data_IF_484374504504
#
_entry.id   IF_484374504504
#
_cell.length_a   1.000
_cell.length_b   1.000
_cell.length_c   1.000
_cell.angle_alpha   90.00
_cell.angle_beta   90.00
_cell.angle_gamma   90.00
#
_symmetry.space_group_name_H-M   'P 1'
#
loop_
_entity.id
_entity.type
_entity.pdbx_description
1 polymer ?
#
# COMPACT_ATOMS: atom_id res chain seq x y z
N UNK A 1 20.55 3.24 19.71
CA UNK A 1 19.51 3.73 19.36
C UNK A 1 19.38 3.00 18.02
N UNK A 2 17.98 2.68 17.63
CA UNK A 2 18.13 1.46 16.52
C UNK A 2 18.19 2.54 15.42
N UNK A 3 18.69 2.48 14.35
CA UNK A 3 18.47 3.24 13.61
C UNK A 3 18.05 2.63 12.03
N UNK A 4 16.97 2.67 11.49
CA UNK A 4 16.09 2.01 10.77
C UNK A 4 16.14 2.83 9.09
N UNK A 5 16.19 4.47 9.42
CA UNK A 5 16.23 5.05 8.39
C UNK A 5 18.04 5.67 8.34
N UNK A 6 18.79 5.77 6.28
CA UNK A 6 19.71 5.71 6.72
C UNK A 6 19.54 7.57 6.46
N UNK A 7 20.91 8.43 6.66
CA UNK A 7 20.68 9.66 6.31
C UNK A 7 20.14 9.38 4.51
N UNK A 8 19.36 11.46 4.05
CA UNK A 8 19.04 10.73 2.50
C UNK A 8 20.07 11.93 2.26
N UNK A 9 20.30 11.52 0.81
CA UNK A 9 21.56 12.35 -0.14
C UNK A 9 21.16 12.66 -1.39
N UNK A 10 19.72 12.21 -1.53
CA UNK A 10 18.79 12.45 -3.05
C UNK A 10 17.66 13.58 -2.85
N UNK A 11 17.10 13.72 -3.62
CA UNK A 11 16.07 14.56 -4.02
C UNK A 11 14.34 13.60 -4.16
N UNK A 12 15.21 12.28 -3.91
CA UNK A 12 13.69 11.04 -4.72
C UNK A 12 14.02 10.17 -3.49
N UNK A 13 13.78 11.06 -2.41
CA UNK A 13 13.50 10.32 -0.94
C UNK A 13 12.67 8.98 -0.97
N UNK A 14 11.42 8.80 -1.58
CA UNK A 14 10.76 7.80 -1.27
C UNK A 14 11.26 6.36 -2.13
N UNK A 15 12.31 7.11 -3.39
CA UNK A 15 12.72 5.81 -3.97
C UNK A 15 13.61 5.45 -3.30
N UNK A 16 14.72 6.35 -2.61
CA UNK A 16 15.91 6.19 -1.77
C UNK A 16 15.90 4.93 -0.75
N UNK A 17 14.62 5.89 0.23
CA UNK A 17 14.73 4.99 1.52
C UNK A 17 14.20 3.99 1.18
N UNK A 18 13.59 3.72 0.07
CA UNK A 18 13.03 1.83 -0.44
C UNK A 18 14.03 0.97 -0.90
N UNK A 19 15.59 1.46 -1.01
CA UNK A 19 16.67 0.91 -1.61
C UNK A 19 17.58 1.20 -0.42
N UNK A 20 17.85 2.30 0.27
CA UNK A 20 18.57 2.26 1.46
C UNK A 20 18.51 2.26 2.59
N UNK A 21 17.17 1.96 3.41
CA UNK A 21 16.97 1.83 4.72
C UNK A 21 16.79 0.00 5.28
N UNK A 22 17.31 0.25 6.17
CA UNK A 22 17.44 -1.30 6.80
C UNK A 22 16.17 -2.22 6.32
N UNK A 23 14.63 -2.47 6.16
CA UNK A 23 14.13 -3.27 5.67
C UNK A 23 13.47 -3.04 3.95
N UNK A 24 14.33 -1.98 3.32
CA UNK A 24 13.97 -1.40 2.50
C UNK A 24 13.78 -2.85 1.43
N UNK A 25 14.86 -2.99 0.99
CA UNK A 25 15.03 -4.06 0.39
C UNK A 25 14.08 -5.52 0.16
N UNK A 26 13.71 -5.94 1.28
CA UNK A 26 12.53 -7.03 2.09
C UNK A 26 11.86 -6.60 1.45
N UNK A 27 11.33 -5.45 2.02
CA UNK A 27 9.89 -5.15 0.93
C UNK A 27 10.07 -4.74 -0.23
N UNK A 28 11.24 -4.72 -1.12
CA UNK A 28 11.31 -4.40 -2.35
C UNK A 28 10.95 -5.91 -3.30
N UNK A 29 11.05 -6.45 -2.35
CA UNK A 29 10.80 -8.18 -3.18
C UNK A 29 9.00 -7.77 -3.70
N UNK A 30 9.20 -8.18 -5.22
CA UNK A 30 8.16 -8.02 -5.66
C UNK A 30 7.98 -9.19 -7.12
N UNK A 31 6.83 -8.86 -7.88
CA UNK A 31 6.33 -9.73 -8.55
C UNK A 31 6.53 -8.53 -10.14
N UNK A 32 6.01 -7.25 -9.90
CA UNK A 32 6.43 -6.61 -10.85
C UNK A 32 7.32 -6.55 -11.78
N UNK A 33 6.93 -6.11 -12.93
CA UNK A 33 8.00 -5.98 -14.25
C UNK A 33 8.70 -4.91 -14.29
N UNK A 34 8.41 -4.12 -13.82
CA UNK A 34 8.99 -2.49 -13.20
C UNK A 34 10.18 -2.91 -12.25
N UNK A 35 10.00 -3.90 -11.65
CA UNK A 35 11.04 -3.94 -10.28
C UNK A 35 12.27 -5.39 -10.43
N UNK A 36 11.62 -6.17 -11.25
CA UNK A 36 12.52 -7.49 -11.80
C UNK A 36 11.71 -8.13 -12.89
N UNK A 37 11.90 -7.84 -14.24
CA UNK A 37 11.52 -8.24 -15.45
C UNK A 37 11.70 -9.30 -15.72
N UNK A 38 12.68 -10.17 -15.64
CA UNK A 38 12.96 -11.54 -15.35
C UNK A 38 12.33 -12.67 -14.48
N UNK A 39 11.63 -12.05 -13.10
CA UNK A 39 10.74 -12.68 -12.45
C UNK A 39 9.35 -12.46 -13.41
N UNK A 40 9.19 -11.60 -13.48
CA UNK A 40 7.45 -11.20 -14.34
C UNK A 40 7.52 -12.12 -15.56
N UNK A 41 8.78 -12.24 -16.53
CA UNK A 41 8.04 -13.03 -17.35
C UNK A 41 8.30 -14.31 -16.87
N UNK A 42 9.23 -14.89 -15.68
CA UNK A 42 9.37 -16.25 -15.22
C UNK A 42 7.58 -16.74 -14.67
N UNK A 43 7.37 -15.79 -14.12
CA UNK A 43 6.03 -16.38 -13.77
C UNK A 43 4.33 -16.17 -14.71
N UNK A 44 4.87 -14.96 -15.62
CA UNK A 44 3.41 -14.61 -16.78
C UNK A 44 3.83 -15.24 -18.06
N UNK A 45 5.40 -15.39 -18.39
CA UNK A 45 5.47 -15.43 -19.85
C UNK A 45 5.07 -16.94 -20.51
N UNK A 46 3.43 -17.29 -20.00
CA UNK A 46 2.88 -18.61 -20.46
C UNK A 46 1.48 -18.62 -20.70
N UNK A 47 0.67 -17.54 -20.34
CA UNK A 47 -0.70 -17.28 -20.41
C UNK A 47 -1.26 -16.03 -20.87
N UNK A 48 -1.46 -15.69 -22.38
CA UNK A 48 -2.45 -14.71 -22.49
C UNK A 48 -4.06 -14.55 -22.34
N UNK A 49 -4.55 -15.68 -21.56
CA UNK A 49 -6.06 -15.85 -21.74
C UNK A 49 -6.17 -16.02 -20.16
N UNK A 50 -6.70 -14.89 -19.08
CA UNK A 50 -7.95 -14.27 -18.51
C UNK A 50 -8.01 -13.29 -17.24
N UNK A 51 -7.59 -11.73 -18.00
CA UNK A 51 -8.24 -10.44 -17.29
C UNK A 51 -9.22 -10.54 -16.60
N UNK A 52 -10.40 -11.84 -16.89
CA UNK A 52 -11.50 -12.26 -15.85
C UNK A 52 -11.35 -12.37 -14.46
N UNK A 53 -10.20 -13.29 -14.46
CA UNK A 53 -9.95 -13.90 -12.90
C UNK A 53 -9.48 -12.66 -11.73
N UNK A 54 -8.93 -11.51 -12.01
CA UNK A 54 -8.43 -10.58 -11.33
C UNK A 54 -9.98 -9.83 -10.27
N UNK A 55 -11.31 -9.61 -11.41
CA UNK A 55 -12.30 -9.09 -11.23
C UNK A 55 -12.77 -10.32 -9.58
N UNK A 56 -12.81 -11.26 -10.49
CA UNK A 56 -13.57 -12.65 -9.63
C UNK A 56 -12.46 -12.45 -8.18
N UNK A 57 -11.05 -12.82 -8.32
CA UNK A 57 -10.20 -13.24 -7.40
C UNK A 57 -10.54 -12.17 -5.97
N UNK A 58 -10.81 -10.60 -5.94
CA UNK A 58 -10.72 -9.09 -5.42
C UNK A 58 -12.61 -9.63 -5.06
N UNK A 59 -13.66 -10.37 -5.68
CA UNK A 59 -15.07 -10.56 -5.29
C UNK A 59 -14.99 -11.51 -4.38
N UNK A 60 -14.11 -12.53 -4.88
CA UNK A 60 -13.86 -13.79 -3.71
C UNK A 60 -13.15 -13.44 -2.40
N UNK A 61 -12.16 -12.28 -2.32
CA UNK A 61 -11.35 -12.02 -1.50
C UNK A 61 -11.97 -10.92 -0.07
N UNK A 62 -13.20 -10.10 -0.52
CA UNK A 62 -14.39 -9.62 -0.54
C UNK A 62 -15.54 -10.57 -0.01
N UNK A 63 -15.56 -11.31 -0.25
CA UNK A 63 -16.67 -13.00 0.53
C UNK A 63 -15.91 -13.17 1.71
N UNK A 64 -14.41 -13.69 1.42
CA UNK A 64 -14.13 -14.17 2.52
C UNK A 64 -13.79 -13.43 3.74
N UNK A 65 -13.88 -11.90 3.98
CA UNK A 65 -13.57 -10.97 4.98
C UNK A 65 -14.54 -11.19 5.59
N UNK A 66 -15.73 -11.58 5.45
CA UNK A 66 -16.69 -12.33 6.41
C UNK A 66 -16.49 -12.76 7.59
N UNK A 67 -16.45 -12.91 9.05
CA UNK A 67 -16.64 -13.72 9.33
C UNK A 67 -16.88 -14.94 9.93
N UNK A 68 -16.71 -15.64 9.36
CA UNK A 68 -17.33 -17.19 9.99
C UNK A 68 -15.87 -17.87 10.63
N UNK A 69 -16.26 -17.94 11.81
CA UNK A 69 -15.28 -18.77 12.94
C UNK A 69 -15.43 -20.24 12.43
N UNK A 70 -14.05 -20.74 12.24
CA UNK A 70 -13.99 -22.05 12.11
C UNK A 70 -13.45 -22.90 10.98
N UNK A 71 -13.72 -22.12 10.26
CA UNK A 71 -12.27 -22.98 9.00
C UNK A 71 -11.11 -22.06 8.14
N UNK A 72 -10.48 -21.16 9.24
CA UNK A 72 -9.48 -20.31 8.97
C UNK A 72 -8.12 -21.04 8.17
N UNK A 73 -7.67 -22.19 8.19
CA UNK A 73 -6.11 -22.84 7.91
C UNK A 73 -6.59 -23.77 6.25
N UNK A 74 -7.56 -24.29 6.14
CA UNK A 74 -8.04 -25.22 5.43
C UNK A 74 -8.80 -24.33 4.45
N UNK A 75 -9.29 -23.32 4.45
CA UNK A 75 -9.63 -22.45 3.50
C UNK A 75 -8.63 -21.57 2.48
N UNK A 76 -7.17 -20.94 3.46
CA UNK A 76 -6.46 -20.71 3.38
C UNK A 76 -5.43 -21.18 2.24
N UNK A 77 -5.80 -22.78 2.42
CA UNK A 77 -5.00 -23.34 1.53
C UNK A 77 -5.33 -23.81 0.69
N UNK A 78 -6.87 -24.21 0.27
CA UNK A 78 -7.37 -24.26 -0.63
C UNK A 78 -7.25 -22.88 -2.06
N UNK A 79 -7.31 -22.15 -1.64
CA UNK A 79 -7.27 -20.74 -2.01
C UNK A 79 -5.87 -20.40 -2.60
N UNK A 80 -4.70 -20.59 -1.70
CA UNK A 80 -3.83 -20.76 -2.32
C UNK A 80 -3.28 -21.54 -3.32
N UNK A 81 -3.60 -22.65 -3.26
CA UNK A 81 -3.53 -23.93 -4.47
C UNK A 81 -4.35 -23.47 -5.82
N UNK A 82 -5.13 -22.56 -6.05
CA UNK A 82 -5.89 -22.04 -7.12
C UNK A 82 -5.29 -20.57 -7.34
N UNK A 83 -4.02 -20.11 -7.10
CA UNK A 83 -3.53 -18.75 -7.55
C UNK A 83 -2.64 -19.10 -8.30
N UNK A 84 -2.46 -18.06 -9.44
CA UNK A 84 -1.31 -18.08 -10.22
C UNK A 84 0.29 -18.33 -9.66
N UNK A 85 0.91 -18.91 -9.93
CA UNK A 85 2.49 -18.80 -9.37
C UNK A 85 3.26 -17.65 -8.63
N UNK A 86 2.82 -16.70 -9.37
CA UNK A 86 3.45 -14.68 -9.02
C UNK A 86 2.39 -14.54 -7.74
N UNK A 87 1.41 -14.86 -7.94
CA UNK A 87 0.10 -14.67 -6.62
C UNK A 87 0.99 -15.24 -5.73
N UNK A 88 0.79 -16.33 -5.46
CA UNK A 88 1.54 -17.54 -4.49
C UNK A 88 2.74 -16.86 -4.09
N UNK A 89 3.54 -16.73 -4.66
CA UNK A 89 4.80 -15.98 -4.28
C UNK A 89 4.27 -14.73 -3.70
N UNK A 90 4.19 -13.64 -4.43
CA UNK A 90 3.70 -12.32 -3.90
C UNK A 90 2.95 -12.75 -2.22
N UNK A 91 2.10 -13.85 -2.26
CA UNK A 91 1.79 -13.93 -0.46
C UNK A 91 2.70 -14.14 0.57
N UNK A 92 3.48 -15.66 -0.23
CA UNK A 92 4.32 -15.78 0.55
C UNK A 92 5.51 -14.61 1.07
N UNK A 93 6.02 -14.04 0.45
CA UNK A 93 6.48 -12.10 0.96
C UNK A 93 5.83 -11.71 1.45
N UNK A 94 4.52 -11.64 1.58
CA UNK A 94 4.10 -10.64 2.77
C UNK A 94 3.58 -11.02 3.56
N UNK A 95 3.26 -12.85 4.40
CA UNK A 95 3.47 -13.32 5.42
C UNK A 95 4.66 -13.49 5.78
N UNK A 96 5.92 -13.86 5.35
CA UNK A 96 7.03 -13.31 5.78
C UNK A 96 7.62 -12.19 6.54
N UNK A 97 7.16 -10.96 5.76
CA UNK A 97 7.36 -9.49 6.23
C UNK A 97 6.53 -9.53 7.08
N UNK A 98 5.37 -9.61 7.30
CA UNK A 98 4.46 -9.56 8.31
C UNK A 98 5.03 -9.76 9.79
N UNK A 99 5.78 -11.43 9.32
CA UNK A 99 6.22 -12.28 10.79
C UNK A 99 7.62 -11.21 11.16
N UNK A 100 8.28 -10.72 10.15
CA UNK A 100 9.52 -9.99 10.82
C UNK A 100 9.08 -8.71 11.10
N UNK A 101 7.70 -8.06 10.94
CA UNK A 101 7.98 -6.51 11.23
C UNK A 101 6.73 -6.46 12.56
N UNK A 102 5.99 -7.93 12.61
CA UNK A 102 5.68 -8.39 13.71
C UNK A 102 6.26 -8.70 14.95
N UNK A 103 7.54 -9.51 14.93
CA UNK A 103 8.80 -9.85 16.39
C UNK A 103 9.50 -8.12 16.52
N UNK A 104 9.73 -7.38 15.45
CA UNK A 104 10.34 -6.13 15.63
C UNK A 104 9.45 -5.54 16.76
N UNK A 105 8.13 -5.44 16.45
CA UNK A 105 7.17 -4.50 16.66
C UNK A 105 6.50 -5.00 18.26
N UNK A 106 6.35 -6.45 18.24
CA UNK A 106 6.37 -6.70 19.58
C UNK A 106 7.16 -6.23 20.48
N UNK A 107 8.90 -6.57 20.40
CA UNK A 107 9.61 -6.03 20.94
C UNK A 107 9.78 -4.15 21.53
N UNK A 108 9.53 -3.91 22.82
CA UNK A 108 9.37 -2.91 23.32
C UNK A 108 10.51 -1.76 23.14
N UNK A 109 11.10 -2.34 23.09
CA UNK A 109 12.77 -1.45 22.75
C UNK A 109 12.99 -0.64 21.09
N UNK A 110 12.14 -1.60 20.16
CA UNK A 110 12.29 -1.83 18.50
C UNK A 110 10.87 -0.42 18.48
N UNK A 111 9.77 -1.35 18.75
CA UNK A 111 8.31 -0.78 18.55
C UNK A 111 8.40 0.98 18.04
N UNK A 112 8.83 1.89 19.04
CA UNK A 112 8.60 3.57 18.77
C UNK A 112 9.46 3.64 17.21
N UNK A 113 10.73 3.16 17.15
CA UNK A 113 11.09 3.27 16.47
C UNK A 113 10.74 2.62 15.20
N UNK A 114 10.23 1.42 15.31
CA UNK A 114 9.77 1.23 13.69
C UNK A 114 8.92 1.58 13.42
N UNK A 115 7.54 2.42 14.08
CA UNK A 115 6.38 3.31 13.92
C UNK A 115 7.25 4.63 13.37
N UNK A 116 8.01 5.09 13.41
CA UNK A 116 8.42 6.18 13.45
C UNK A 116 9.04 5.65 11.75
N UNK A 117 10.27 4.95 11.40
CA UNK A 117 10.27 4.32 10.54
C UNK A 117 9.16 4.07 9.17
N UNK A 118 7.99 3.59 9.91
CA UNK A 118 7.29 3.53 8.63
C UNK A 118 5.94 4.49 8.67
N UNK A 119 6.04 5.82 9.34
CA UNK A 119 5.58 7.14 9.49
C UNK A 119 6.28 7.55 8.29
N UNK A 120 7.72 7.46 8.48
CA UNK A 120 8.72 8.04 7.49
C UNK A 120 8.75 7.76 5.66
N UNK A 121 8.41 6.56 5.52
CA UNK A 121 8.26 5.68 4.64
C UNK A 121 7.24 6.22 3.92
N UNK A 122 5.55 6.53 4.59
CA UNK A 122 4.70 6.68 4.25
C UNK A 122 4.28 8.15 4.04
N UNK A 123 5.15 9.22 4.64
CA UNK A 123 5.49 10.61 4.76
C UNK A 123 5.91 11.07 2.86
N UNK A 124 7.15 10.20 2.86
CA UNK A 124 7.86 10.50 1.71
C UNK A 124 7.37 9.53 0.39
N UNK A 125 6.15 8.89 0.57
CA UNK A 125 5.73 8.35 -0.75
C UNK A 125 4.12 8.86 -0.58
N UNK A 126 3.42 10.32 0.01
CA UNK A 126 2.48 10.88 -0.18
C UNK A 126 2.17 10.84 -1.63
N UNK A 127 3.35 12.00 -2.03
CA UNK A 127 3.33 12.25 -3.82
C UNK A 127 2.78 11.30 -4.77
N UNK A 128 3.00 9.14 -4.62
CA UNK A 128 2.05 8.97 -4.96
C UNK A 128 0.26 8.90 -5.10
N UNK A 129 0.09 9.89 -4.62
CA UNK A 129 -1.40 9.76 -4.82
C UNK A 129 -1.97 11.18 -5.72
N UNK A 130 -0.31 11.70 -6.20
CA UNK A 130 -0.90 12.68 -7.28
C UNK A 130 -1.62 12.02 -8.73
N UNK A 131 -1.55 12.93 -9.59
CA UNK A 131 -2.45 12.23 -10.78
C UNK A 131 -0.82 12.19 -11.91
N UNK A 132 -0.32 13.42 -11.58
CA UNK A 132 0.97 13.34 -12.78
C UNK A 132 2.10 12.98 -11.39
N UNK A 133 2.94 12.08 -11.48
CA UNK A 133 3.65 11.36 -10.60
C UNK A 133 5.13 10.98 -11.19
N UNK A 134 6.07 11.61 -10.80
CA UNK A 134 7.73 11.18 -11.18
C UNK A 134 7.63 10.23 -10.49
N UNK A 135 7.94 8.89 -10.85
CA UNK A 135 7.69 7.42 -10.15
C UNK A 135 8.97 7.36 -9.80
N UNK A 136 9.86 7.77 -10.46
CA UNK A 136 11.63 7.86 -9.95
C UNK A 136 12.09 8.63 -8.89
N UNK A 137 10.81 9.35 -8.30
CA UNK A 137 10.80 10.04 -7.17
C UNK A 137 9.87 9.41 -6.14
N UNK A 138 9.69 8.26 -6.07
CA UNK A 138 8.72 7.83 -5.12
C UNK A 138 9.25 6.02 -5.13
N UNK A 139 8.77 5.38 -4.04
CA UNK A 139 8.86 3.71 -4.03
C UNK A 139 8.06 3.16 -5.17
N UNK A 140 8.64 1.95 -5.78
CA UNK A 140 7.48 1.33 -6.66
C UNK A 140 6.24 0.29 -5.45
N UNK A 141 5.55 0.07 -6.93
CA UNK A 141 4.00 -0.45 -6.64
C UNK A 141 4.69 -1.96 -5.59
N UNK A 142 5.48 -2.78 -5.66
CA UNK A 142 6.05 -3.98 -5.28
C UNK A 142 5.93 -3.77 -3.57
N UNK A 143 7.05 -2.55 -3.54
CA UNK A 143 7.55 -2.09 -1.89
C UNK A 143 6.20 -1.74 -1.50
N UNK A 144 5.77 -0.77 -2.02
CA UNK A 144 4.48 -0.11 -1.08
C UNK A 144 3.36 -0.90 -1.25
N UNK A 145 3.02 -2.32 -1.93
CA UNK A 145 1.71 -3.20 -1.78
C UNK A 145 2.03 -4.25 -0.64
N UNK A 146 3.73 -4.02 -0.64
CA UNK A 146 4.15 -5.25 0.44
C UNK A 146 3.89 -4.48 2.11
N UNK A 147 4.16 -3.36 2.17
CA UNK A 147 4.62 -2.44 3.26
C UNK A 147 2.73 -2.11 3.70
N UNK A 148 1.91 -2.25 2.57
CA UNK A 148 0.49 -2.22 2.72
C UNK A 148 -0.13 -3.44 3.23
N UNK A 149 0.28 -4.53 2.62
CA UNK A 149 -0.63 -5.67 3.16
C UNK A 149 0.15 -6.10 4.56
N UNK A 150 1.68 -5.64 4.98
CA UNK A 150 1.99 -6.08 6.24
C UNK A 150 1.02 -5.42 7.49
N UNK A 151 0.72 -4.18 7.00
CA UNK A 151 -0.24 -3.61 8.20
C UNK A 151 -1.48 -3.72 8.18
N UNK A 152 -2.10 -4.33 7.20
CA UNK A 152 -3.39 -4.78 7.02
C UNK A 152 -3.71 -6.20 7.72
N UNK A 153 -2.22 -7.21 7.94
CA UNK A 153 -1.97 -7.87 8.36
C UNK A 153 -1.59 -7.95 10.05
N UNK A 154 -1.80 -6.88 11.09
CA UNK A 154 -1.25 -6.04 11.78
C UNK A 154 -3.06 -5.45 12.27
N UNK A 155 -3.30 -4.81 11.63
CA UNK A 155 -4.32 -4.05 11.57
C UNK A 155 -5.46 -5.00 12.12
N UNK A 156 -5.47 -5.83 11.20
CA UNK A 156 -6.68 -7.63 11.68
C UNK A 156 -7.22 -7.66 12.86
N UNK A 157 -5.82 -7.29 13.65
CA UNK A 157 -5.93 -7.44 15.22
C UNK A 157 -6.58 -6.43 15.95
N UNK A 158 -6.27 -5.01 15.11
CA UNK A 158 -6.72 -3.98 16.20
C UNK A 158 -8.27 -4.03 16.36
N UNK A 159 -8.90 -3.80 17.70
CA UNK A 159 -10.07 -3.54 18.27
C UNK A 159 -10.35 -2.01 18.37
N UNK A 160 -12.12 -1.94 16.88
CA UNK A 160 -11.73 -0.66 17.12
C UNK A 160 -12.20 -0.03 18.21
N UNK A 161 -12.78 -0.60 19.11
CA UNK A 161 -12.75 0.40 20.22
C UNK A 161 -11.47 0.69 21.26
N UNK A 162 -10.45 0.39 20.95
CA UNK A 162 -9.12 0.83 21.07
C UNK A 162 -8.73 2.18 20.59
N UNK A 163 -9.28 1.74 19.58
CA UNK A 163 -8.96 3.15 18.28
C UNK A 163 -9.52 4.72 18.57
N UNK A 164 -8.21 5.27 18.85
CA UNK A 164 -9.34 6.67 19.40
C UNK A 164 -9.26 7.70 18.07
N UNK A 165 -10.53 7.95 17.74
CA UNK A 165 -10.60 8.62 16.80
C UNK A 165 -10.35 10.31 16.39
N UNK A 166 -9.67 10.49 17.40
CA UNK A 166 -9.14 11.86 17.50
C UNK A 166 -7.91 12.22 17.01
N UNK A 167 -7.21 10.72 16.69
CA UNK A 167 -5.59 10.50 16.54
C UNK A 167 -5.14 11.74 15.34
N UNK A 168 -6.13 11.82 14.20
CA UNK A 168 -5.41 12.32 13.16
C UNK A 168 -5.30 13.65 13.60
N UNK A 169 -6.03 14.41 14.21
CA UNK A 169 -6.05 15.85 15.09
C UNK A 169 -4.70 15.97 15.94
N UNK A 170 -4.46 14.88 16.33
CA UNK A 170 -3.96 15.01 17.79
C UNK A 170 -2.07 15.46 17.44
N UNK A 171 -1.76 16.47 18.21
CA UNK A 171 -0.39 17.18 18.16
C UNK A 171 0.95 15.85 18.08
N UNK A 172 0.83 14.85 18.24
CA UNK A 172 2.00 13.93 18.34
C UNK A 172 1.36 13.09 16.66
N UNK A 173 0.27 13.28 16.34
CA UNK A 173 -0.30 12.57 14.94
C UNK A 173 1.08 11.92 14.05
N UNK A 174 1.67 11.24 13.45
CA UNK A 174 2.63 10.87 12.75
C UNK A 174 1.74 11.49 11.55
N UNK A 175 0.32 11.28 11.17
CA UNK A 175 -0.24 11.04 9.44
C UNK A 175 -0.48 13.00 9.89
N UNK A 176 -0.09 13.65 8.83
CA UNK A 176 -0.58 15.23 8.10
C UNK A 176 -1.73 14.80 7.39
N UNK A 177 -3.01 15.38 7.78
CA UNK A 177 -4.52 15.21 7.07
C UNK A 177 -4.56 16.70 6.59
N UNK A 178 -3.93 17.77 6.80
CA UNK A 178 -4.35 19.23 6.91
C UNK A 178 -4.62 19.61 5.09
N UNK A 179 -4.26 18.50 4.58
CA UNK A 179 -4.27 19.26 3.28
C UNK A 179 -4.97 18.07 2.15
N UNK A 180 -5.72 17.22 2.91
CA UNK A 180 -6.21 16.31 2.70
C UNK A 180 -7.93 16.71 2.03
N UNK A 181 -8.69 16.78 1.04
CA UNK A 181 -9.82 16.79 1.22
C UNK A 181 -10.86 16.18 2.04
N UNK A 182 -11.89 17.00 2.44
CA UNK A 182 -12.45 16.50 3.58
C UNK A 182 -14.15 16.28 2.94
N UNK A 183 -14.80 15.47 3.43
CA UNK A 183 -16.22 15.10 3.30
C UNK A 183 -16.72 16.41 3.88
N UNK A 184 -16.92 16.99 4.53
CA UNK A 184 -17.58 18.07 5.29
C UNK A 184 -16.46 19.15 6.13
N UNK A 185 -16.61 20.55 6.21
CA UNK A 185 -15.83 21.40 6.33
C UNK A 185 -14.47 21.81 5.39
N UNK A 186 -14.41 23.23 5.70
CA UNK A 186 -13.24 23.68 5.05
C UNK A 186 -11.74 23.48 5.64
N UNK A 187 -10.48 23.75 5.02
CA UNK A 187 -9.41 23.83 5.95
C UNK A 187 -8.94 24.73 6.76
N UNK A 188 -9.74 25.80 6.57
CA UNK A 188 -9.97 26.83 7.64
C UNK A 188 -10.82 26.48 8.81
N UNK A 189 -11.88 26.29 8.95
CA UNK A 189 -13.36 25.56 9.50
C UNK A 189 -12.47 24.58 10.75
N UNK A 190 -11.30 23.76 10.07
CA UNK A 190 -11.11 22.57 10.42
C UNK A 190 -9.90 23.05 11.77
N UNK A 191 -9.43 24.13 10.85
CA UNK A 191 -8.26 24.96 12.23
C UNK A 191 -8.30 25.56 13.29
N UNK A 192 -9.82 26.57 12.95
CA UNK A 192 -10.33 26.86 14.25
C UNK A 192 -10.92 25.60 15.18
N UNK A 193 -11.42 24.67 14.37
CA UNK A 193 -12.34 23.59 15.75
C UNK A 193 -10.86 23.16 16.18
N UNK A 194 -9.83 23.00 15.69
CA UNK A 194 -8.27 22.33 16.48
C UNK A 194 -7.89 23.63 17.56
N UNK A 195 -7.93 24.55 17.38
CA UNK A 195 -7.95 25.34 17.98
C UNK A 195 -8.28 25.63 19.67
N UNK A 196 -9.72 25.65 19.17
CA UNK A 196 -11.06 25.52 20.30
C UNK A 196 -10.60 24.62 20.89
N UNK A 197 -10.54 23.25 20.43
CA UNK A 197 -10.09 21.85 21.06
C UNK A 197 -9.04 22.04 21.54
N UNK A 198 -8.19 22.19 21.32
CA UNK A 198 -6.75 22.47 22.41
C UNK A 198 -6.49 23.68 23.58
N UNK A 199 -7.79 24.74 23.34
CA UNK A 199 -7.91 25.80 24.45
C UNK A 199 -9.03 24.83 25.60
N UNK A 200 -9.73 24.12 24.93
CA UNK A 200 -10.70 23.15 25.83
C UNK A 200 -10.54 23.01 27.20
N UNK A 201 -10.88 23.22 28.10
CA UNK A 201 -10.05 22.47 29.75
C UNK A 201 -11.13 21.12 29.94
N UNK A 202 -12.08 20.71 28.87
CA UNK A 202 -13.01 19.47 28.67
C UNK A 202 -12.23 18.42 27.93
N UNK A 203 -11.59 19.07 26.71
CA UNK A 203 -10.92 17.71 26.07
C UNK A 203 -9.61 17.45 26.54
N UNK A 204 -8.93 16.51 26.54
CA UNK A 204 -7.68 15.87 27.10
C UNK A 204 -7.20 14.71 25.92
N UNK A 205 -6.03 15.25 25.48
CA UNK A 205 -5.72 14.06 24.19
C UNK A 205 -4.80 12.68 25.24
N UNK A 206 -5.58 11.77 24.54
CA UNK A 206 -4.98 10.93 25.14
C UNK A 206 -3.66 10.40 23.97
N UNK A 207 -2.45 9.67 24.82
CA UNK A 207 -1.50 9.32 24.82
C UNK A 207 -1.56 8.01 23.38
N UNK A 208 -1.10 8.21 22.23
CA UNK A 208 -1.07 7.99 20.60
C UNK A 208 -0.58 6.36 20.99
N UNK A 209 -1.77 4.97 21.03
CA UNK A 209 -0.90 3.79 21.61
C UNK A 209 -1.14 3.01 19.94
N UNK A 210 -0.40 1.92 20.02
CA UNK A 210 -0.02 1.50 19.19
C UNK A 210 -1.05 0.71 18.15
N UNK A 211 -2.72 0.56 18.82
CA UNK A 211 -4.00 0.53 18.16
C UNK A 211 -4.07 1.54 17.01
N UNK A 212 -4.08 2.61 17.70
CA UNK A 212 -4.83 3.77 16.74
C UNK A 212 -3.56 4.10 15.76
N UNK A 213 -2.47 3.89 16.24
CA UNK A 213 -1.37 4.34 14.90
C UNK A 213 -0.87 3.33 13.90
N UNK A 214 -1.23 1.89 14.37
CA UNK A 214 -1.58 0.95 13.20
C UNK A 214 -2.37 0.95 12.38
N UNK A 215 -3.69 1.25 12.90
CA UNK A 215 -4.77 1.96 12.20
C UNK A 215 -4.86 3.03 11.18
N UNK A 216 -4.34 4.21 11.82
CA UNK A 216 -4.33 5.40 10.77
C UNK A 216 -3.39 4.95 9.88
N UNK A 217 -1.94 4.49 10.35
CA UNK A 217 -1.02 4.25 9.27
C UNK A 217 -1.57 3.36 7.81
N UNK A 218 -2.23 2.46 8.19
CA UNK A 218 -3.01 1.44 7.99
C UNK A 218 -3.78 2.01 6.56
N UNK A 219 -4.80 2.95 7.24
CA UNK A 219 -5.98 3.56 6.47
C UNK A 219 -4.77 4.85 5.36
N UNK A 220 -4.07 5.11 5.56
CA UNK A 220 -3.09 6.20 4.83
C UNK A 220 -2.25 5.43 4.18
N UNK A 221 -2.14 4.13 4.39
CA UNK A 221 -1.14 3.27 3.17
C UNK A 221 -2.18 3.04 2.15
N UNK A 222 -3.72 2.70 2.19
CA UNK A 222 -4.55 2.72 1.13
C UNK A 222 -4.52 3.36 0.34
N UNK A 223 -4.04 4.83 0.73
CA UNK A 223 -4.51 5.95 -0.17
C UNK A 223 -3.55 6.25 -1.24
N UNK A 224 -1.74 6.06 -0.38
CA UNK A 224 -0.72 5.89 -1.00
C UNK A 224 -0.43 4.65 -1.64
N UNK A 225 -1.04 4.10 -1.59
CA UNK A 225 -0.43 2.47 -2.39
C UNK A 225 -1.44 1.75 -2.98
N UNK A 226 -2.82 1.79 -1.93
CA UNK A 226 -3.71 0.80 -3.31
C UNK A 226 -4.28 1.49 -4.51
N UNK A 227 -4.87 2.69 -3.97
CA UNK A 227 -5.60 3.53 -4.91
C UNK A 227 -4.48 3.94 -6.37
N UNK A 228 -3.09 4.21 -5.61
CA UNK A 228 -2.48 4.52 -6.79
C UNK A 228 -2.22 3.10 -7.84
N UNK A 229 -2.17 2.15 -7.48
CA UNK A 229 -1.71 0.99 -7.61
C UNK A 229 -3.17 0.55 -9.41
N UNK A 230 -4.24 0.38 -8.28
CA UNK A 230 -5.02 0.21 -8.90
C UNK A 230 -5.34 0.89 -10.03
N UNK A 231 -5.61 2.69 -10.09
CA UNK A 231 -5.72 3.57 -11.08
C UNK A 231 -4.29 3.40 -12.23
N UNK A 232 -2.94 2.88 -12.00
CA UNK A 232 -2.00 2.92 -12.39
C UNK A 232 -2.26 1.66 -13.67
N UNK A 233 -2.81 0.61 -12.89
CA UNK A 233 -3.33 -0.73 -13.67
C UNK A 233 -4.31 -0.35 -14.86
N UNK A 234 -5.03 0.56 -14.04
CA UNK A 234 -6.65 1.13 -15.17
C UNK A 234 -5.74 1.60 -16.44
N UNK A 235 -4.93 2.53 -16.08
CA UNK A 235 -4.56 3.47 -16.92
C UNK A 235 -3.56 2.56 -18.23
N UNK A 236 -3.06 1.23 -17.53
CA UNK A 236 -1.97 0.24 -18.63
C UNK A 236 -3.36 0.12 -18.88
N UNK A 237 -4.36 -0.77 -18.72
CA UNK A 237 -5.46 -1.71 -19.52
C UNK A 237 -5.74 -0.66 -20.56
N UNK A 238 -6.07 0.12 -20.29
CA UNK A 238 -6.53 1.43 -21.05
C UNK A 238 -5.32 1.48 -22.92
N UNK A 239 -4.51 1.91 -22.42
CA UNK A 239 -2.93 1.68 -22.95
C UNK A 239 -2.87 0.55 -23.89
N UNK A 240 -2.83 -0.54 -23.54
CA UNK A 240 -2.90 -1.84 -24.13
C UNK A 240 -3.86 -1.76 -25.05
N UNK A 241 -4.97 -1.64 -24.79
CA UNK A 241 -6.48 -1.86 -25.84
C UNK A 241 -6.11 -0.76 -27.25
N UNK A 242 -5.42 0.39 -26.33
CA UNK A 242 -5.17 1.23 -27.54
C UNK A 242 -3.98 0.94 -28.66
N UNK A 243 -3.05 0.74 -28.21
CA UNK A 243 -1.87 -0.13 -28.86
C UNK A 243 -2.41 -1.62 -29.44
N UNK A 244 -3.17 -2.46 -28.94
CA UNK A 244 -3.78 -3.58 -29.76
C UNK A 244 -4.73 -2.68 -30.99
N UNK A 245 -5.14 -1.66 -30.96
CA UNK A 245 -6.40 -1.20 -31.92
C UNK A 245 -5.00 -0.84 -33.74
N UNK A 246 -4.02 0.05 -32.94
CA UNK A 246 -2.58 0.43 -33.36
C UNK A 246 -1.59 -0.50 -34.15
N UNK A 247 -1.43 -1.79 -33.53
CA UNK A 247 -1.20 -3.01 -34.15
C UNK A 247 -1.82 -3.74 -35.21
N UNK A 248 -3.21 -3.69 -35.32
CA UNK A 248 -4.12 -4.37 -35.93
C UNK A 248 -4.54 -3.47 -36.95
N UNK A 249 -4.79 -2.11 -37.07
CA UNK A 249 -5.09 -0.91 -38.14
C UNK A 249 -4.11 -1.29 -38.99
N UNK A 250 -2.99 -1.39 -39.12
CA UNK A 250 -1.81 -1.28 -40.13
C UNK A 250 -2.36 -2.83 -41.13
N UNK A 251 -2.56 -3.89 -40.65
CA UNK A 251 -3.11 -5.18 -41.30
C UNK A 251 -3.93 -4.85 -42.15
N UNK A 252 -5.36 -3.80 -41.87
CA UNK A 252 -5.98 -3.93 -42.84
C UNK A 252 -5.67 -2.32 -43.83
N UNK A 253 -4.82 -1.57 -43.66
CA UNK A 253 -4.68 -0.88 -44.81
C UNK A 253 -3.85 -1.61 -45.50
N UNK A 254 -2.90 -2.51 -45.11
CA UNK A 254 -1.93 -3.24 -46.53
C UNK A 254 -2.67 -4.16 -47.28
N UNK A 255 -3.21 -4.54 -46.70
CA UNK A 255 -4.51 -5.92 -47.20
C UNK A 255 -5.46 -4.74 -48.47
N UNK A 256 -6.14 -3.59 -48.20
CA UNK A 256 -6.97 -3.10 -48.91
C UNK A 256 -6.12 -2.46 -50.09
N UNK A 257 -4.63 -2.21 -49.88
CA UNK A 257 -3.74 -1.33 -50.92
C UNK A 257 -3.41 -2.28 -52.14
N UNK A 258 -3.17 -4.01 -51.36
CA UNK A 258 -2.68 -5.10 -52.25
C UNK A 258 -3.65 -6.07 -53.29
N UNK A 259 -5.08 -5.68 -52.84
CA UNK A 259 -5.98 -6.37 -53.61
C UNK A 259 -6.54 -5.14 -54.91
#
# INVERSE_FOLDING_TARGET
>A
MVQFLPDTVTLAVGRELARTSFLGPFLSVSVFAEDEPKVAEKFFSGNTASDKSLNQTLRQELENTRPHTGKKLASSIWVTHQLHPGERFASLVQILLHKVFHDILVNGSSREATLSYLAMLLRNNEKRAQIHIDERSVAGDGFMLNLLSVMQMLAIKVKLDKVDMFYPFHPSSTIDIKNETRLKFTSQEVATWVDELNRSKTHKWREPKFPTQCWFLTLHLHHTSLLPACQKYQRRLRALRDLQKLVRAPFFYTMVYCL
#
